data_IF_389882575508
#
_entry.id   IF_389882575508
#
_cell.length_a   1.000
_cell.length_b   1.000
_cell.length_c   1.000
_cell.angle_alpha   90.00
_cell.angle_beta   90.00
_cell.angle_gamma   90.00
#
_symmetry.space_group_name_H-M   'P 1'
#
loop_
_entity.id
_entity.type
_entity.pdbx_description
1 polymer ?
#
# COMPACT_ATOMS: atom_id res chain seq x y z
N UNK A 1 9.46 6.63 -16.93
CA UNK A 1 8.80 7.69 -16.37
C UNK A 1 7.39 7.78 -15.91
N UNK A 2 6.69 6.16 -15.96
CA UNK A 2 5.71 6.25 -15.59
C UNK A 2 5.73 6.10 -13.87
N UNK A 3 6.58 4.94 -13.70
CA UNK A 3 7.35 4.93 -12.09
C UNK A 3 7.32 6.30 -11.37
N UNK A 4 8.17 7.20 -12.15
CA UNK A 4 8.62 8.55 -11.61
C UNK A 4 7.00 9.23 -11.26
N UNK A 5 6.21 8.95 -11.95
CA UNK A 5 5.01 9.89 -11.83
C UNK A 5 3.93 9.19 -11.19
N UNK A 6 3.98 7.80 -10.44
CA UNK A 6 3.39 7.53 -9.49
C UNK A 6 2.80 8.43 -8.22
N UNK A 7 2.09 8.72 -7.78
CA UNK A 7 1.68 9.26 -6.42
C UNK A 7 1.81 8.54 -5.64
N UNK A 8 1.98 7.25 -5.38
CA UNK A 8 2.59 6.20 -4.59
C UNK A 8 3.67 6.06 -4.14
N UNK A 9 4.36 6.69 -5.06
CA UNK A 9 5.81 6.78 -4.31
C UNK A 9 6.41 8.20 -4.52
N UNK A 10 6.28 9.29 -5.26
CA UNK A 10 5.96 10.78 -5.09
C UNK A 10 5.94 10.83 -3.54
N UNK A 11 4.55 10.75 -3.36
CA UNK A 11 4.47 11.19 -1.60
C UNK A 11 5.07 10.67 -0.79
N UNK A 12 5.68 9.01 -0.58
CA UNK A 12 6.54 8.77 0.52
C UNK A 12 7.88 9.52 0.27
N UNK A 13 7.92 9.87 -1.00
CA UNK A 13 9.49 10.21 -0.97
C UNK A 13 9.47 11.49 -0.80
N UNK A 14 8.90 12.62 -0.57
CA UNK A 14 9.18 13.46 -0.55
C UNK A 14 9.09 14.30 0.59
N UNK A 15 7.91 13.27 1.37
CA UNK A 15 7.50 13.64 2.86
C UNK A 15 7.93 13.09 4.05
N UNK A 16 8.59 11.30 3.54
CA UNK A 16 8.30 10.95 4.88
C UNK A 16 9.91 9.76 4.63
N UNK A 17 10.96 9.74 4.11
CA UNK A 17 11.78 9.44 4.08
C UNK A 17 12.26 8.19 3.86
N UNK A 18 11.38 7.03 3.05
CA UNK A 18 11.00 5.73 2.47
C UNK A 18 12.10 4.48 3.28
N UNK A 19 12.14 4.58 4.40
CA UNK A 19 12.44 3.32 5.36
C UNK A 19 11.80 1.94 4.79
N UNK A 20 10.60 1.80 4.43
CA UNK A 20 10.05 0.69 3.65
C UNK A 20 10.36 -0.11 2.66
N UNK A 21 11.29 0.98 2.07
CA UNK A 21 12.02 0.29 0.83
C UNK A 21 12.35 -1.17 1.29
N UNK A 22 13.46 -0.74 2.13
CA UNK A 22 14.06 -2.53 2.29
C UNK A 22 12.79 -3.68 1.88
N UNK A 23 11.43 -3.26 3.42
CA UNK A 23 11.04 -4.35 2.99
C UNK A 23 10.62 -5.11 1.41
N UNK A 24 10.15 -3.88 1.05
CA UNK A 24 9.64 -3.97 -0.24
C UNK A 24 10.73 -4.56 -1.09
N UNK A 25 11.90 -4.20 -1.43
CA UNK A 25 12.69 -4.89 -2.10
C UNK A 25 12.83 -6.69 -2.28
N UNK A 26 12.76 -7.02 -0.64
CA UNK A 26 12.89 -8.32 -0.55
C UNK A 26 11.72 -9.00 -0.73
N UNK A 27 10.50 -8.08 -0.51
CA UNK A 27 9.22 -8.79 -1.03
C UNK A 27 8.86 -9.05 -2.12
N UNK A 28 9.45 -8.13 -3.53
CA UNK A 28 9.79 -8.26 -4.92
C UNK A 28 10.42 -9.16 -5.12
N UNK A 29 11.45 -9.50 -4.16
CA UNK A 29 12.86 -10.86 -4.80
C UNK A 29 11.83 -12.13 -4.48
N UNK A 30 11.15 -12.23 -3.51
CA UNK A 30 10.57 -13.24 -2.99
C UNK A 30 9.88 -13.52 -3.86
N UNK A 31 9.09 -12.80 -4.79
CA UNK A 31 7.83 -12.30 -5.48
C UNK A 31 8.07 -13.20 -7.00
N UNK A 32 9.60 -12.68 -7.22
CA UNK A 32 10.20 -13.11 -8.43
C UNK A 32 10.80 -14.48 -8.49
N UNK A 33 11.51 -14.69 -7.26
CA UNK A 33 11.76 -16.59 -6.86
C UNK A 33 10.33 -17.21 -6.87
N UNK A 34 9.35 -16.83 -6.55
CA UNK A 34 7.90 -17.38 -6.99
C UNK A 34 7.13 -18.07 -8.00
N UNK A 35 7.61 -16.62 -9.13
CA UNK A 35 7.25 -16.81 -10.23
C UNK A 35 8.23 -17.49 -11.07
N UNK A 36 9.88 -17.88 -10.28
CA UNK A 36 10.65 -18.48 -11.51
C UNK A 36 10.23 -20.50 -11.15
N UNK A 37 9.73 -20.43 -9.76
CA UNK A 37 9.27 -21.99 -9.36
C UNK A 37 10.25 -21.92 -8.33
N UNK A 38 11.39 -21.31 -7.85
CA UNK A 38 12.27 -21.28 -6.82
C UNK A 38 11.98 -21.49 -5.20
N UNK A 39 11.08 -22.11 -4.88
CA UNK A 39 10.19 -22.36 -3.33
C UNK A 39 10.64 -21.82 -2.29
N UNK A 40 12.23 -22.88 -2.62
CA UNK A 40 13.50 -22.25 -1.66
C UNK A 40 13.88 -20.25 -1.42
N UNK A 41 14.04 -20.20 -2.86
CA UNK A 41 14.49 -18.56 -2.09
C UNK A 41 12.84 -17.49 -2.16
N UNK A 42 12.34 -17.95 -2.80
CA UNK A 42 10.48 -17.37 -2.52
C UNK A 42 10.74 -17.29 -0.91
N UNK A 43 10.89 -18.72 0.15
CA UNK A 43 10.43 -18.50 1.50
C UNK A 43 11.84 -17.95 2.11
N UNK A 44 12.85 -18.17 1.98
CA UNK A 44 14.29 -17.33 2.19
C UNK A 44 13.84 -15.65 2.07
N UNK A 45 13.33 -15.32 1.19
CA UNK A 45 13.30 -13.42 0.68
C UNK A 45 12.43 -13.43 2.02
N UNK A 46 10.63 -13.58 1.30
CA UNK A 46 10.29 -13.38 2.37
C UNK A 46 10.36 -13.30 4.27
N UNK A 47 11.67 -14.34 4.42
CA UNK A 47 12.00 -14.64 6.03
C UNK A 47 12.71 -13.55 5.96
N UNK A 48 13.33 -12.70 5.06
CA UNK A 48 14.18 -11.28 5.46
C UNK A 48 13.17 -10.68 5.27
N UNK A 49 12.26 -9.76 4.41
CA UNK A 49 11.15 -9.17 4.52
C UNK A 49 10.55 -8.75 6.08
N UNK A 50 10.11 -9.49 6.45
CA UNK A 50 9.12 -9.69 7.65
C UNK A 50 9.67 -8.97 8.70
N UNK A 51 10.84 -9.32 8.97
CA UNK A 51 11.62 -8.16 10.43
C UNK A 51 11.59 -6.84 9.90
N UNK A 52 11.57 -6.32 8.51
CA UNK A 52 11.63 -4.97 8.79
C UNK A 52 10.04 -4.92 8.51
N UNK A 53 9.27 -5.60 7.61
CA UNK A 53 7.60 -5.06 7.95
C UNK A 53 6.45 -6.12 7.57
N UNK A 54 5.98 -6.29 8.57
CA UNK A 54 5.14 -7.48 9.08
C UNK A 54 3.98 -7.46 7.51
N UNK A 55 3.77 -6.48 6.80
CA UNK A 55 3.23 -6.78 5.59
C UNK A 55 3.56 -7.07 4.80
N UNK A 56 4.30 -7.61 4.59
CA UNK A 56 4.70 -8.84 3.72
C UNK A 56 4.13 -10.28 3.83
N UNK A 57 3.34 -10.31 5.26
CA UNK A 57 2.47 -11.49 5.20
C UNK A 57 0.65 -11.27 4.39
N UNK A 58 1.15 -9.94 4.33
CA UNK A 58 -0.48 -10.01 3.37
C UNK A 58 -0.25 -10.34 2.04
N UNK A 59 1.23 -10.82 1.55
CA UNK A 59 1.58 -10.71 0.09
C UNK A 59 1.97 -12.34 0.02
N UNK A 60 3.09 -12.89 1.25
CA UNK A 60 3.64 -14.35 1.32
C UNK A 60 2.27 -15.50 1.57
N UNK A 61 1.15 -15.69 2.67
CA UNK A 61 0.12 -15.99 2.90
C UNK A 61 -0.22 -16.51 1.53
N UNK A 62 -0.97 -15.31 0.94
CA UNK A 62 -2.06 -15.70 0.03
C UNK A 62 -1.39 -16.20 -1.34
N UNK A 63 0.01 -16.24 -1.66
CA UNK A 63 1.13 -16.86 -2.44
C UNK A 63 1.45 -18.61 -2.13
N UNK A 64 1.12 -18.76 -0.99
CA UNK A 64 1.50 -19.92 -0.36
C UNK A 64 0.28 -20.82 -0.70
N UNK A 65 -0.61 -20.16 -0.58
CA UNK A 65 -1.85 -20.73 -0.52
C UNK A 65 -2.40 -20.80 -1.70
N UNK A 66 -2.53 -20.25 -3.11
CA UNK A 66 -2.52 -20.69 -4.57
C UNK A 66 -1.45 -21.16 -5.07
N UNK A 67 -0.09 -21.85 -4.39
CA UNK A 67 0.63 -22.69 -4.73
C UNK A 67 0.63 -23.87 -4.27
N UNK A 68 0.24 -24.17 -2.94
CA UNK A 68 0.25 -25.56 -2.23
C UNK A 68 -0.86 -25.50 -1.64
N UNK A 69 -1.61 -26.63 -1.83
CA UNK A 69 -2.61 -27.41 -1.39
C UNK A 69 -2.75 -28.28 0.26
N UNK A 70 -1.53 -28.38 0.16
CA UNK A 70 -1.38 -29.70 1.12
C UNK A 70 -1.15 -29.11 2.86
N UNK A 71 -2.00 -28.88 3.34
CA UNK A 71 -2.00 -28.78 5.04
C UNK A 71 -0.77 -28.50 5.24
N UNK A 72 0.03 -29.52 5.62
CA UNK A 72 1.55 -29.76 6.12
C UNK A 72 2.78 -29.31 5.35
N UNK A 73 2.68 -28.81 4.22
CA UNK A 73 3.57 -27.90 3.10
C UNK A 73 3.42 -26.60 3.62
N UNK A 74 2.36 -26.08 3.86
CA UNK A 74 1.78 -24.75 3.96
C UNK A 74 2.21 -23.97 5.37
N UNK A 75 1.88 -24.95 6.28
CA UNK A 75 2.25 -24.54 7.59
C UNK A 75 4.02 -25.16 7.88
N UNK A 76 4.65 -25.88 7.11
CA UNK A 76 6.03 -25.86 6.83
C UNK A 76 6.53 -24.15 6.65
N UNK A 77 6.24 -23.91 5.35
CA UNK A 77 6.10 -22.71 4.64
C UNK A 77 6.00 -21.72 5.96
N UNK A 78 5.11 -21.71 6.21
CA UNK A 78 4.71 -20.35 7.23
C UNK A 78 5.54 -20.39 8.42
N UNK A 79 6.13 -21.58 9.00
CA UNK A 79 7.27 -21.58 9.89
C UNK A 79 8.30 -21.14 9.21
N UNK A 80 9.14 -21.53 8.04
CA UNK A 80 9.87 -21.42 8.02
C UNK A 80 10.18 -19.76 7.15
N UNK A 81 9.49 -18.91 6.67
CA UNK A 81 8.81 -17.87 6.43
C UNK A 81 8.75 -17.00 7.19
N UNK A 82 7.86 -17.56 8.68
CA UNK A 82 8.05 -16.40 9.89
C UNK A 82 9.29 -16.92 10.96
N UNK A 83 10.30 -17.81 10.76
CA UNK A 83 11.21 -17.69 11.15
C UNK A 83 12.28 -16.84 11.99
N UNK A 84 12.29 -15.98 10.65
CA UNK A 84 13.55 -14.94 11.45
C UNK A 84 12.83 -13.59 12.14
N UNK A 85 11.88 -13.53 11.37
CA UNK A 85 10.74 -12.52 12.47
C UNK A 85 10.82 -13.23 13.87
N UNK A 86 10.32 -14.35 14.31
CA UNK A 86 10.36 -14.84 15.18
C UNK A 86 11.48 -15.08 15.78
N UNK A 87 13.14 -15.16 14.94
CA UNK A 87 14.63 -15.11 15.86
C UNK A 87 14.61 -13.67 16.58
N UNK A 88 13.94 -12.42 15.28
CA UNK A 88 14.61 -11.17 15.94
C UNK A 88 13.68 -11.12 17.28
N UNK A 89 12.30 -11.17 17.05
CA UNK A 89 11.71 -11.40 18.68
C UNK A 89 12.12 -11.68 20.04
N UNK A 90 12.31 -12.97 19.45
CA UNK A 90 13.11 -13.60 20.45
C UNK A 90 14.08 -13.02 20.73
N UNK A 91 15.36 -12.41 20.08
CA UNK A 91 16.79 -11.62 20.36
C UNK A 91 16.51 -10.71 21.17
N UNK A 92 15.19 -9.61 20.96
CA UNK A 92 14.80 -8.45 21.38
C UNK A 92 14.29 -8.48 22.84
N UNK A 93 13.70 -9.74 22.85
CA UNK A 93 13.24 -10.00 24.34
C UNK A 93 13.91 -10.25 25.32
N UNK A 94 15.45 -11.29 24.93
CA UNK A 94 16.21 -11.72 25.70
C UNK A 94 17.01 -10.77 26.15
N UNK A 95 17.74 -9.81 24.98
CA UNK A 95 18.60 -9.16 25.09
C UNK A 95 18.34 -7.60 25.21
N UNK A 96 17.10 -7.01 24.80
CA UNK A 96 17.07 -5.36 24.70
C UNK A 96 15.56 -4.92 25.57
N UNK A 97 14.72 -5.94 25.46
CA UNK A 97 13.65 -5.72 26.66
C UNK A 97 13.25 -6.77 27.64
N UNK A 98 13.81 -6.92 28.86
CA UNK A 98 13.54 -7.75 29.74
C UNK A 98 12.05 -7.80 30.45
N UNK A 99 11.50 -6.05 30.72
CA UNK A 99 10.54 -5.73 31.29
C UNK A 99 9.46 -6.04 30.60
N UNK A 100 7.99 -6.86 31.21
CA UNK A 100 7.25 -7.18 30.31
C UNK A 100 5.93 -6.12 30.01
N UNK A 101 6.04 -5.36 30.63
CA UNK A 101 4.92 -3.59 29.70
C UNK A 101 5.80 -3.30 28.83
N UNK A 102 6.87 -3.26 27.94
CA UNK A 102 7.11 -3.00 27.19
C UNK A 102 7.50 -3.58 25.74
N UNK A 103 7.12 -5.13 26.16
CA UNK A 103 6.67 -6.01 24.75
C UNK A 103 5.27 -5.83 24.18
N UNK A 104 4.64 -4.95 24.81
CA UNK A 104 3.59 -4.76 24.16
C UNK A 104 3.58 -4.00 22.92
N UNK A 105 4.81 -3.10 22.50
CA UNK A 105 4.59 -1.82 21.40
C UNK A 105 5.20 -2.45 20.17
N UNK A 106 5.45 -3.12 19.95
CA UNK A 106 6.17 -3.97 18.61
C UNK A 106 5.02 -4.89 17.82
N UNK A 107 4.43 -5.79 18.57
CA UNK A 107 3.04 -6.39 17.90
C UNK A 107 1.80 -5.51 18.39
N UNK A 108 1.34 -4.88 19.58
CA UNK A 108 0.39 -3.99 19.60
C UNK A 108 -0.25 -3.41 18.17
N UNK A 109 0.94 -2.54 17.58
CA UNK A 109 0.67 -1.29 17.11
C UNK A 109 0.17 -1.75 14.84
N UNK A 110 0.96 -2.87 15.06
CA UNK A 110 -0.32 -3.78 13.95
C UNK A 110 -1.51 -4.00 14.16
N UNK A 111 -1.55 -5.00 15.11
CA UNK A 111 -2.98 -4.75 15.76
C UNK A 111 -4.30 -3.97 15.69
N UNK A 112 -3.41 -2.73 16.11
CA UNK A 112 -4.72 -1.68 16.66
C UNK A 112 -4.80 -1.67 15.35
N UNK A 113 -4.02 -1.41 13.82
CA UNK A 113 -4.74 -1.08 12.45
C UNK A 113 -5.59 -2.30 12.14
N UNK A 114 -5.27 -3.52 11.90
CA UNK A 114 -6.35 -4.42 11.61
C UNK A 114 -7.55 -4.44 12.19
N UNK A 115 -7.41 -4.32 13.40
CA UNK A 115 -8.48 -4.11 14.59
C UNK A 115 -9.75 -2.50 14.70
N UNK A 116 -9.06 -1.78 13.95
CA UNK A 116 -9.61 -0.70 13.81
C UNK A 116 -11.18 -0.99 13.23
N UNK A 117 -11.27 -1.22 11.82
CA UNK A 117 -12.23 -1.28 11.32
C UNK A 117 -13.37 -2.47 11.80
N UNK A 118 -14.12 -2.38 12.17
CA UNK A 118 -15.11 -3.45 12.63
C UNK A 118 -16.51 -3.44 12.60
N UNK A 119 -17.27 -4.73 11.71
CA UNK A 119 -18.67 -5.00 11.72
C UNK A 119 -19.40 -5.76 12.86
N UNK A 120 -19.98 -5.47 13.46
CA UNK A 120 -20.92 -6.13 14.34
C UNK A 120 -22.00 -7.11 13.82
N UNK A 121 -21.54 -8.58 14.38
CA UNK A 121 -22.38 -9.58 14.29
C UNK A 121 -22.93 -9.64 15.29
N UNK A 122 -23.60 -10.90 15.75
CA UNK A 122 -25.25 -11.33 16.32
C UNK A 122 -24.08 -12.09 17.60
N UNK A 123 -23.09 -12.12 17.65
CA UNK A 123 -22.13 -12.59 19.18
C UNK A 123 -21.14 -11.64 19.24
N UNK A 124 -20.88 -10.98 18.58
CA UNK A 124 -19.51 -9.69 19.07
C UNK A 124 -19.31 -9.16 17.57
N UNK A 125 -18.49 -7.88 17.66
CA UNK A 125 -17.67 -7.42 16.38
C UNK A 125 -16.75 -8.32 16.03
N UNK A 126 -16.28 -8.36 14.63
CA UNK A 126 -15.38 -8.55 13.82
C UNK A 126 -14.42 -7.76 13.19
N UNK A 127 -13.40 -7.83 12.94
CA UNK A 127 -12.18 -6.63 12.16
C UNK A 127 -13.05 -6.99 10.94
N UNK A 128 -13.03 -6.22 9.88
CA UNK A 128 -13.15 -6.13 8.39
C UNK A 128 -12.10 -6.82 7.87
N UNK A 129 -10.68 -6.32 8.39
CA UNK A 129 -9.82 -7.14 7.77
C UNK A 129 -9.62 -8.21 7.76
N UNK A 130 -9.75 -8.92 8.75
CA UNK A 130 -9.26 -10.43 8.65
C UNK A 130 -10.55 -10.90 8.21
N UNK A 131 -11.85 -10.87 8.12
CA UNK A 131 -12.65 -11.28 7.74
C UNK A 131 -12.66 -10.90 5.85
N UNK A 132 -12.38 -9.93 5.20
CA UNK A 132 -12.08 -9.91 4.00
C UNK A 132 -10.57 -10.99 3.61
N UNK A 133 -9.82 -10.63 4.68
CA UNK A 133 -8.44 -11.12 4.33
C UNK A 133 -8.53 -13.32 4.11
N UNK A 134 -9.36 -13.37 5.22
CA UNK A 134 -9.67 -15.33 5.48
C UNK A 134 -10.04 -15.07 4.21
N UNK A 135 -11.58 -14.52 3.36
CA UNK A 135 -11.90 -14.57 2.03
C UNK A 135 -11.07 -14.48 1.29
N UNK A 136 -9.93 -13.62 1.09
CA UNK A 136 -8.50 -13.82 0.19
C UNK A 136 -8.21 -15.36 -0.09
N UNK A 137 -7.59 -15.44 1.56
CA UNK A 137 -6.71 -16.62 1.79
C UNK A 137 -7.60 -17.73 1.14
N UNK A 138 -8.93 -17.95 1.83
CA UNK A 138 -9.96 -19.27 1.04
C UNK A 138 -9.95 -18.90 -0.22
N UNK A 139 -9.90 -17.90 -1.47
CA UNK A 139 -10.35 -17.85 -2.87
C UNK A 139 -8.45 -18.52 -3.12
N UNK A 140 -7.65 -18.16 -2.88
CA UNK A 140 -6.67 -18.50 -3.09
C UNK A 140 -6.27 -19.79 -2.84
N UNK A 141 -6.35 -21.03 -1.39
CA UNK A 141 -6.36 -21.80 -1.29
C UNK A 141 -7.56 -22.94 -2.43
N UNK A 142 -9.18 -22.59 -3.10
CA UNK A 142 -9.74 -23.06 -3.11
C UNK A 142 -9.35 -22.79 -5.11
N UNK A 143 -8.72 -21.66 -5.55
CA UNK A 143 -8.29 -21.62 -6.87
C UNK A 143 -7.34 -22.92 -7.59
N UNK A 144 -7.55 -23.64 -8.42
CA UNK A 144 -6.28 -24.46 -9.20
C UNK A 144 -5.09 -23.35 -9.13
N UNK A 145 -3.97 -23.91 -8.81
CA UNK A 145 -2.80 -23.53 -9.35
C UNK A 145 -2.55 -23.10 -10.58
N UNK A 146 -2.14 -21.98 -10.71
CA UNK A 146 -1.97 -21.39 -12.18
C UNK A 146 -1.00 -22.07 -12.83
N UNK A 147 -0.69 -22.16 -14.35
CA UNK A 147 0.13 -22.61 -14.89
C UNK A 147 1.55 -21.93 -15.52
N UNK A 148 2.23 -21.93 -15.40
CA UNK A 148 3.53 -21.31 -15.15
C UNK A 148 3.61 -20.05 -16.89
N UNK A 149 2.31 -20.12 -17.48
CA UNK A 149 2.42 -18.79 -18.51
C UNK A 149 1.77 -17.98 -17.56
N UNK A 150 0.70 -18.23 -16.56
CA UNK A 150 0.01 -17.40 -16.10
C UNK A 150 0.51 -17.01 -14.64
N UNK A 151 1.25 -17.83 -13.76
CA UNK A 151 1.89 -17.85 -12.81
C UNK A 151 2.71 -16.21 -12.20
N UNK A 152 2.76 -15.78 -13.23
CA UNK A 152 3.51 -14.10 -12.94
C UNK A 152 2.28 -13.30 -12.77
N UNK A 153 1.28 -13.26 -13.79
CA UNK A 153 0.20 -12.38 -13.82
C UNK A 153 -1.32 -12.83 -12.10
N UNK A 154 -1.22 -13.90 -11.82
CA UNK A 154 -1.51 -14.36 -11.03
C UNK A 154 -0.99 -14.27 -9.29
N UNK A 155 0.19 -14.18 -9.69
CA UNK A 155 1.02 -13.84 -8.39
C UNK A 155 0.92 -12.20 -7.99
N UNK A 156 1.77 -11.39 -8.92
CA UNK A 156 0.93 -10.23 -8.56
C UNK A 156 -0.54 -9.60 -8.07
N UNK A 157 -1.22 -9.90 -9.28
CA UNK A 157 -2.68 -9.93 -8.75
C UNK A 157 -2.86 -10.51 -6.97
N UNK A 158 -2.56 -11.67 -6.95
CA UNK A 158 -2.83 -12.16 -5.85
C UNK A 158 -1.79 -11.36 -4.37
N UNK A 159 -0.66 -10.64 -4.50
CA UNK A 159 -0.09 -9.89 -3.91
C UNK A 159 -0.77 -8.54 -3.72
N UNK A 160 -1.14 -8.22 -5.01
CA UNK A 160 -2.02 -6.71 -4.90
C UNK A 160 -3.22 -7.33 -3.94
N UNK A 161 -4.01 -8.19 -4.17
CA UNK A 161 -5.34 -8.52 -3.20
C UNK A 161 -4.98 -8.21 -1.79
N UNK A 162 -4.44 -9.08 -1.70
CA UNK A 162 -3.98 -9.61 -0.10
C UNK A 162 -3.41 -7.76 0.74
N UNK A 163 -2.50 -6.96 -0.38
CA UNK A 163 -2.27 -5.44 0.19
C UNK A 163 -3.85 -4.21 0.05
N UNK A 164 -4.69 -4.63 -0.69
CA UNK A 164 -5.42 -3.96 -0.90
C UNK A 164 -6.60 -4.45 -0.07
N UNK A 165 -6.80 -5.42 0.18
CA UNK A 165 -7.87 -5.20 1.38
C UNK A 165 -7.48 -4.78 2.43
N UNK A 166 -5.98 -4.98 3.29
CA UNK A 166 -5.58 -4.02 4.24
C UNK A 166 -5.61 -2.40 4.04
N UNK A 167 -5.25 -1.97 3.20
CA UNK A 167 -5.74 -0.38 2.83
C UNK A 167 -7.19 -0.02 2.45
N UNK A 168 -7.70 -0.42 1.81
CA UNK A 168 -9.31 -0.23 2.30
C UNK A 168 -9.97 -0.66 3.67
N UNK A 169 -9.67 -1.56 4.17
CA UNK A 169 -10.33 -2.02 5.35
C UNK A 169 -9.65 -1.38 6.70
N UNK A 170 -8.15 -0.93 6.31
CA UNK A 170 -7.44 -0.60 7.61
C UNK A 170 -6.59 1.15 7.13
N UNK A 171 -6.51 2.08 8.79
CA UNK A 171 -6.26 2.86 8.40
C UNK A 171 -4.71 2.95 7.91
N UNK A 172 -4.45 3.58 6.97
CA UNK A 172 -3.00 3.03 6.25
C UNK A 172 -1.55 4.21 6.51
N UNK A 173 -0.78 4.44 6.65
CA UNK A 173 -0.12 5.82 6.71
C UNK A 173 0.69 6.10 5.55
N UNK A 174 0.90 7.29 4.96
CA UNK A 174 1.18 7.75 4.17
C UNK A 174 2.14 6.96 3.38
N UNK A 175 3.21 6.69 4.51
CA UNK A 175 4.42 6.31 3.66
C UNK A 175 4.31 4.68 2.82
N UNK A 176 2.92 4.15 3.47
CA UNK A 176 2.81 2.37 3.14
C UNK A 176 2.07 2.35 1.65
N UNK A 177 1.94 3.29 1.36
CA UNK A 177 1.11 3.38 -0.47
C UNK A 177 2.67 3.11 -1.15
N UNK A 178 3.51 2.74 -1.16
CA UNK A 178 4.89 2.75 -1.96
C UNK A 178 4.30 1.37 -1.80
N UNK A 179 4.36 0.20 -0.91
CA UNK A 179 3.79 -1.41 -0.70
C UNK A 179 2.87 -1.50 -2.10
N UNK A 180 1.76 -1.20 -2.75
CA UNK A 180 0.75 -0.83 -3.82
C UNK A 180 1.60 -1.54 -4.68
N UNK A 181 2.65 0.17 -4.88
CA UNK A 181 3.12 0.54 -5.86
C UNK A 181 3.63 -0.54 -7.34
N UNK A 182 4.08 -1.38 -6.71
CA UNK A 182 5.17 -2.52 -7.88
C UNK A 182 4.15 -3.08 -8.54
N UNK A 183 3.18 -3.13 -7.54
CA UNK A 183 1.96 -4.31 -8.13
C UNK A 183 0.99 -4.35 -9.09
N UNK A 184 0.71 -2.87 -8.67
CA UNK A 184 -0.16 -2.18 -9.54
C UNK A 184 0.72 -1.94 -10.96
N UNK A 185 1.50 -1.22 -10.98
CA UNK A 185 2.32 -0.90 -11.95
C UNK A 185 2.82 -1.98 -13.04
N UNK A 186 3.10 -3.28 -12.31
CA UNK A 186 3.96 -4.26 -13.22
C UNK A 186 2.27 -4.88 -13.75
N UNK A 187 1.26 -4.64 -13.01
CA UNK A 187 -0.04 -5.06 -13.59
C UNK A 187 -0.27 -4.24 -14.71
N UNK A 188 -0.44 -2.90 -14.66
CA UNK A 188 -0.46 -1.97 -15.51
C UNK A 188 0.36 -2.42 -17.13
N UNK A 189 1.61 -2.93 -17.13
CA UNK A 189 2.43 -3.27 -18.05
C UNK A 189 2.61 -4.52 -18.14
N UNK A 190 1.99 -5.26 -17.59
CA UNK A 190 1.58 -6.89 -18.31
C UNK A 190 0.19 -6.77 -18.98
N UNK A 191 -0.22 -5.72 -19.34
CA UNK A 191 -1.52 -5.10 -19.68
C UNK A 191 -0.95 -5.15 -21.35
N UNK A 192 -2.00 -5.55 -22.49
CA UNK A 192 -1.92 -4.75 -23.56
C UNK A 192 -1.81 -3.77 -23.66
N UNK A 193 -1.36 -2.45 -24.34
CA UNK A 193 -1.02 -1.60 -24.96
C UNK A 193 -1.93 -0.77 -24.89
N UNK A 194 -3.04 -1.55 -25.41
CA UNK A 194 -4.68 -0.80 -25.40
C UNK A 194 -5.26 -0.27 -24.51
N UNK A 195 -5.23 -1.31 -23.20
CA UNK A 195 -5.72 -1.20 -21.95
C UNK A 195 -5.11 -0.70 -20.97
N UNK A 196 -3.29 -0.30 -21.05
CA UNK A 196 -2.33 0.23 -20.48
C UNK A 196 -2.73 1.76 -19.89
N UNK A 197 -3.30 2.89 -21.34
CA UNK A 197 -4.06 3.77 -20.95
C UNK A 197 -5.19 3.95 -20.07
N UNK A 198 -5.97 2.99 -19.92
CA UNK A 198 -7.25 2.75 -18.94
C UNK A 198 -6.81 2.42 -17.12
N UNK A 199 -5.77 1.61 -17.50
CA UNK A 199 -4.84 1.09 -16.25
C UNK A 199 -4.13 2.60 -15.29
N UNK A 200 -3.64 3.18 -16.07
CA UNK A 200 -2.87 4.56 -16.02
C UNK A 200 -3.89 5.79 -15.00
N UNK A 201 -5.19 5.62 -16.33
CA UNK A 201 -5.96 6.78 -15.39
C UNK A 201 -6.80 6.07 -14.30
N UNK A 202 -7.17 4.87 -14.31
CA UNK A 202 -7.62 4.25 -12.79
C UNK A 202 -6.03 4.07 -11.71
N UNK A 203 -5.17 3.95 -11.63
CA UNK A 203 -4.02 4.38 -10.73
C UNK A 203 -4.27 5.63 -10.52
N UNK A 204 -4.26 6.70 -11.14
CA UNK A 204 -4.17 7.63 -10.98
C UNK A 204 -5.50 8.43 -10.40
N UNK A 205 -6.61 8.07 -10.28
CA UNK A 205 -7.76 8.45 -9.84
C UNK A 205 -7.85 7.91 -8.60
N UNK A 206 -7.35 7.09 -8.24
CA UNK A 206 -7.34 5.96 -6.39
C UNK A 206 -6.46 6.68 -5.87
N UNK A 207 -5.20 6.73 -6.75
CA UNK A 207 -4.03 6.95 -5.97
C UNK A 207 -3.98 8.46 -5.34
N UNK A 208 -4.55 9.69 -6.23
CA UNK A 208 -5.12 10.96 -6.04
C UNK A 208 -6.57 10.65 -4.80
N UNK A 209 -6.93 9.90 -4.73
CA UNK A 209 -8.05 9.96 -3.77
C UNK A 209 -7.71 9.38 -2.39
N UNK A 210 -6.78 8.77 -2.42
CA UNK A 210 -5.81 8.54 -1.15
C UNK A 210 -5.01 9.54 -0.81
N UNK A 211 -3.75 9.95 -1.45
CA UNK A 211 -3.34 10.90 -0.92
C UNK A 211 -4.26 12.63 -0.56
N UNK A 212 -5.21 12.66 -1.25
CA UNK A 212 -6.59 13.48 -0.27
C UNK A 212 -7.05 13.20 0.89
N UNK A 213 -7.18 11.92 1.18
CA UNK A 213 -7.96 11.14 2.21
C UNK A 213 -6.63 11.47 3.26
N UNK A 214 -5.38 10.97 2.86
CA UNK A 214 -4.34 11.32 4.02
C UNK A 214 -3.93 12.79 4.33
N UNK A 215 -4.07 13.68 3.04
CA UNK A 215 -3.85 15.18 3.65
C UNK A 215 -4.54 15.40 5.05
N UNK A 216 -5.92 15.09 5.02
CA UNK A 216 -6.64 15.56 5.62
C UNK A 216 -6.57 15.09 6.81
N UNK A 217 -6.40 13.39 7.01
CA UNK A 217 -6.35 12.31 8.01
C UNK A 217 -5.18 12.81 8.62
N UNK A 218 -4.26 12.95 8.46
CA UNK A 218 -2.67 12.76 8.86
C UNK A 218 -2.20 14.39 8.38
N UNK A 219 -2.95 15.26 8.43
CA UNK A 219 -2.49 16.46 8.72
C UNK A 219 -1.32 17.12 9.27
N UNK A 220 -0.94 16.23 10.61
CA UNK A 220 0.28 16.22 11.24
C UNK A 220 1.30 16.14 10.54
N UNK A 221 1.28 15.62 9.28
CA UNK A 221 2.43 14.81 8.10
C UNK A 221 2.14 16.10 7.38
N UNK A 222 1.69 16.24 6.71
CA UNK A 222 1.72 17.71 5.92
C UNK A 222 1.71 18.90 6.70
N UNK A 223 2.48 18.64 7.48
CA UNK A 223 2.61 20.23 8.21
C UNK A 223 4.20 20.91 7.76
N UNK A 224 4.36 22.07 8.39
CA UNK A 224 5.26 23.02 8.67
C UNK A 224 6.60 21.73 9.48
N UNK A 225 6.39 21.16 10.65
CA UNK A 225 7.21 20.06 11.21
C UNK A 225 8.05 19.79 10.42
N UNK A 226 7.03 19.04 10.05
CA UNK A 226 7.44 17.52 8.80
C UNK A 226 8.57 17.91 7.57
N UNK A 227 7.80 19.03 7.17
CA UNK A 227 8.36 19.88 5.99
C UNK A 227 9.45 20.68 6.27
N UNK A 228 9.76 21.09 7.41
CA UNK A 228 11.17 21.78 7.62
C UNK A 228 12.28 20.79 7.79
N UNK A 229 12.06 19.53 7.88
CA UNK A 229 13.23 18.30 7.88
C UNK A 229 13.56 18.16 6.37
N UNK A 230 12.72 18.24 5.48
CA UNK A 230 12.53 18.23 4.15
C UNK A 230 13.99 19.09 3.66
N UNK A 231 14.53 18.73 2.15
CA UNK A 231 15.27 19.66 1.35
C UNK A 231 14.62 21.01 0.94
N UNK A 232 12.97 21.20 1.21
CA UNK A 232 13.05 22.37 0.65
C UNK A 232 12.46 22.77 1.81
N UNK A 233 11.65 22.38 2.62
CA UNK A 233 12.05 23.18 4.59
C UNK A 233 13.64 23.93 4.47
N UNK A 234 14.58 23.10 4.28
CA UNK A 234 15.76 23.62 4.25
C UNK A 234 15.93 24.68 3.38
N UNK A 235 15.76 24.82 2.45
CA UNK A 235 15.53 25.61 1.41
C UNK A 235 14.57 27.11 1.46
N UNK A 236 13.99 26.80 1.92
CA UNK A 236 12.57 27.34 1.76
C UNK A 236 11.74 28.07 3.08
N UNK A 237 12.03 27.54 4.42
CA UNK A 237 11.19 27.92 5.51
C UNK A 237 12.47 28.90 6.19
N UNK A 238 11.16 30.01 6.28
CA UNK A 238 11.85 31.42 6.75
C UNK A 238 11.39 31.76 8.89
N UNK A 239 10.60 30.45 8.98
CA UNK A 239 10.18 30.89 10.39
C UNK A 239 9.13 31.77 10.88
N UNK A 240 8.77 31.81 9.62
CA UNK A 240 7.40 33.06 9.95
C UNK A 240 5.81 32.29 10.20
N UNK A 241 5.80 30.80 9.92
CA UNK A 241 4.47 30.16 10.22
C UNK A 241 4.73 29.29 11.57
N UNK A 242 3.69 29.05 12.61
CA UNK A 242 3.88 27.42 13.33
C UNK A 242 4.27 26.48 12.54
N UNK A 243 4.82 25.88 13.49
CA UNK A 243 5.50 24.50 13.38
C UNK A 243 4.08 23.59 13.23
N UNK A 244 3.12 23.85 13.74
CA UNK A 244 1.67 22.83 13.58
C UNK A 244 1.05 23.40 12.23
N UNK A 245 1.50 24.19 11.34
CA UNK A 245 0.65 24.52 10.75
C UNK A 245 0.86 23.73 9.32
N UNK A 246 -0.88 23.60 8.78
CA UNK A 246 -0.82 22.64 7.74
C UNK A 246 -1.98 22.71 6.65
N UNK A 247 -1.34 21.92 5.36
CA UNK A 247 -2.68 21.62 4.73
C UNK A 247 -3.72 21.75 4.77
N UNK A 248 -4.35 21.43 5.63
CA UNK A 248 -6.05 20.91 6.23
C UNK A 248 -6.27 22.18 6.43
N UNK A 249 -5.23 23.30 7.00
CA UNK A 249 -5.92 24.49 7.70
C UNK A 249 -5.82 25.41 6.40
N UNK A 250 -4.59 25.49 5.47
CA UNK A 250 -4.91 26.49 4.22
C UNK A 250 -6.19 25.77 3.51
N UNK A 251 -6.76 24.39 3.48
CA UNK A 251 -7.53 23.96 2.79
C UNK A 251 -9.02 25.03 4.11
N UNK A 252 -9.14 24.50 5.23
CA UNK A 252 -10.25 25.20 5.52
C UNK A 252 -10.28 26.75 5.85
N UNK A 253 -9.08 27.55 5.61
CA UNK A 253 -9.49 28.84 5.63
C UNK A 253 -9.95 29.63 4.25
N UNK A 254 -9.76 28.55 3.07
CA UNK A 254 -10.31 29.06 2.14
C UNK A 254 -11.55 28.51 1.31
N UNK A 255 -12.30 27.79 2.23
CA UNK A 255 -13.38 26.44 2.13
C UNK A 255 -14.92 27.31 2.49
N UNK A 256 -14.93 28.32 2.66
CA UNK A 256 -16.26 29.03 2.59
C UNK A 256 -17.27 28.46 3.50
N UNK A 257 -16.86 28.22 4.88
CA UNK A 257 -17.88 27.23 5.19
C UNK A 257 -18.08 25.84 4.80
N UNK A 258 -16.91 24.90 4.18
CA UNK A 258 -17.57 23.79 4.40
C UNK A 258 -16.41 23.18 5.01
N UNK A 259 -16.88 22.03 5.55
CA UNK A 259 -15.87 21.32 6.83
C UNK A 259 -15.35 20.66 6.13
N UNK A 260 -13.92 20.66 5.79
CA UNK A 260 -12.73 19.87 5.14
C UNK A 260 -12.82 18.36 5.56
N UNK A 261 -13.53 17.99 6.58
CA UNK A 261 -13.01 16.39 6.82
C UNK A 261 -14.06 15.75 5.99
N UNK A 262 -14.86 16.49 5.15
CA UNK A 262 -15.85 15.54 4.33
C UNK A 262 -14.46 15.27 2.85
N UNK A 263 -13.62 16.13 2.84
CA UNK A 263 -12.76 15.75 1.90
C UNK A 263 -12.30 14.53 2.28
N UNK A 264 -11.59 13.87 3.45
CA UNK A 264 -10.95 12.35 4.08
C UNK A 264 -12.39 11.63 3.53
N UNK A 265 -13.43 12.39 3.57
CA UNK A 265 -14.34 10.71 3.13
C UNK A 265 -14.59 10.56 1.53
N UNK A 266 -14.63 12.14 1.03
CA UNK A 266 -14.54 11.68 -0.46
C UNK A 266 -13.02 11.27 -0.78
N UNK A 267 -12.05 11.85 -0.57
CA UNK A 267 -11.05 11.17 -1.23
C UNK A 267 -10.96 9.43 -0.65
N UNK A 268 -11.26 8.90 0.57
CA UNK A 268 -11.19 7.80 0.88
C UNK A 268 -12.31 6.87 -0.05
N UNK A 269 -12.98 7.80 -0.31
CA UNK A 269 -14.09 6.68 -1.23
C UNK A 269 -14.16 6.63 -2.69
N UNK A 270 -13.45 7.69 -2.96
CA UNK A 270 -12.49 7.60 -4.58
C UNK A 270 -11.42 6.50 -4.68
N UNK A 271 -10.71 6.62 -3.74
CA UNK A 271 -9.86 5.54 -3.44
C UNK A 271 -10.64 3.94 -3.40
N UNK A 272 -11.45 3.51 -2.51
CA UNK A 272 -11.78 2.31 -2.31
C UNK A 272 -12.30 1.84 -3.48
N UNK A 273 -13.73 2.48 -4.16
CA UNK A 273 -13.45 2.72 -5.40
C UNK A 273 -13.12 2.14 -6.83
N UNK A 274 -12.33 3.13 -6.93
CA UNK A 274 -11.04 3.13 -8.06
C UNK A 274 -10.23 1.63 -7.56
N UNK A 275 -9.59 1.28 -6.27
CA UNK A 275 -9.07 0.21 -6.30
C UNK A 275 -9.49 -1.25 -6.20
N UNK A 276 -11.17 -1.28 -5.80
CA UNK A 276 -12.03 -2.81 -6.44
C UNK A 276 -12.65 -2.24 -7.58
N UNK A 277 -12.34 -1.38 -8.64
CA UNK A 277 -12.66 -1.35 -9.80
C UNK A 277 -11.18 -1.96 -10.11
N UNK A 278 -10.13 -1.45 -10.38
CA UNK A 278 -8.97 -2.17 -10.62
C UNK A 278 -8.72 -3.54 -9.89
N UNK A 279 -9.02 -3.55 -9.63
CA UNK A 279 -8.80 -5.01 -8.92
C UNK A 279 -9.76 -6.59 -9.94
N UNK A 280 -11.26 -5.91 -9.99
CA UNK A 280 -11.75 -6.31 -11.31
C UNK A 280 -10.78 -6.16 -12.45
N UNK A 281 -10.96 -5.07 -13.02
CA UNK A 281 -10.03 -4.94 -14.45
C UNK A 281 -8.78 -5.91 -14.44
N UNK A 282 -8.08 -6.21 -13.26
CA UNK A 282 -6.67 -6.55 -13.61
C UNK A 282 -6.43 -7.82 -13.36
N UNK A 283 -7.36 -8.43 -12.78
CA UNK A 283 -8.24 -9.90 -12.90
C UNK A 283 -7.86 -10.71 -14.22
N UNK A 284 -7.00 -11.42 -13.83
CA UNK A 284 -6.13 -12.49 -15.09
C UNK A 284 -7.28 -12.92 -16.06
N UNK A 285 -8.74 -13.61 -15.40
CA UNK A 285 -9.79 -14.25 -16.30
C UNK A 285 -10.67 -12.92 -17.14
N UNK A 286 -10.20 -11.27 -16.59
CA UNK A 286 -10.74 -10.66 -17.18
C UNK A 286 -11.52 -10.51 -18.17
N UNK A 287 -12.06 -10.93 -18.79
CA UNK A 287 -12.29 -9.90 -20.99
C UNK A 287 -12.48 -8.80 -20.39
N UNK A 288 -10.91 -7.97 -21.50
CA UNK A 288 -11.07 -6.65 -21.33
C UNK A 288 -11.65 -5.63 -22.59
N UNK A 289 -12.15 -6.30 -23.60
CA UNK A 289 -11.92 -6.28 -25.36
C UNK A 289 -13.69 -5.70 -24.75
N UNK A 290 -14.14 -4.87 -23.75
CA UNK A 290 -15.36 -4.60 -23.31
C UNK A 290 -15.28 -3.15 -23.13
N UNK A 291 -13.72 -2.95 -22.48
CA UNK A 291 -13.52 -1.53 -22.32
C UNK A 291 -13.41 -0.31 -23.57
N UNK A 292 -13.71 0.58 -23.48
CA UNK A 292 -13.76 1.46 -24.55
C UNK A 292 -12.01 1.95 -24.69
N UNK A 293 -11.70 1.84 -26.02
CA UNK A 293 -10.31 2.67 -26.05
C UNK A 293 -10.23 3.94 -25.50
N UNK A 294 -9.48 4.25 -24.65
CA UNK A 294 -8.84 5.95 -24.50
C UNK A 294 -8.38 6.98 -25.49
N UNK A 295 -8.89 7.79 -25.70
CA UNK A 295 -8.26 8.38 -26.88
C UNK A 295 -6.84 9.27 -26.42
N UNK A 296 -6.69 9.58 -24.90
CA UNK A 296 -5.83 10.55 -24.34
C UNK A 296 -4.00 9.55 -24.34
N UNK A 297 -3.00 10.19 -24.55
CA UNK A 297 -1.68 9.52 -24.64
C UNK A 297 -1.35 9.20 -23.46
N UNK A 298 -0.52 8.30 -23.39
CA UNK A 298 0.66 7.85 -21.76
C UNK A 298 0.76 9.24 -21.46
N UNK A 299 1.21 10.01 -22.38
CA UNK A 299 2.54 11.35 -22.34
C UNK A 299 1.77 12.17 -20.99
N UNK A 300 0.64 12.61 -21.66
CA UNK A 300 -0.42 13.72 -21.17
C UNK A 300 -0.63 13.63 -19.68
N UNK A 301 -1.24 11.70 -20.13
CA UNK A 301 -1.61 10.92 -18.07
C UNK A 301 -0.08 11.90 -17.29
N UNK A 302 1.09 11.59 -17.68
CA UNK A 302 2.37 10.83 -17.04
C UNK A 302 2.89 13.11 -17.07
N UNK A 303 2.16 13.88 -17.59
CA UNK A 303 2.39 15.56 -17.25
C UNK A 303 1.29 15.44 -16.45
N UNK A 304 0.39 15.42 -16.41
CA UNK A 304 -0.98 15.87 -15.95
C UNK A 304 -0.47 15.33 -14.06
N UNK A 305 0.09 14.05 -14.63
CA UNK A 305 -0.03 13.78 -13.06
C UNK A 305 1.51 14.48 -12.12
N UNK A 306 2.21 14.54 -13.11
CA UNK A 306 3.74 15.61 -12.14
C UNK A 306 3.50 16.79 -11.83
N UNK A 307 1.96 17.71 -12.78
CA UNK A 307 1.83 18.78 -12.58
C UNK A 307 0.84 18.85 -10.98
N UNK A 308 -0.17 17.69 -11.18
CA UNK A 308 -0.65 18.07 -9.93
C UNK A 308 0.31 17.49 -9.08
N UNK A 309 1.46 16.68 -8.75
CA UNK A 309 2.19 16.67 -7.81
C UNK A 309 3.17 18.07 -7.66
N UNK A 310 3.55 18.46 -8.19
CA UNK A 310 4.12 19.45 -8.26
C UNK A 310 3.20 20.83 -7.65
N UNK A 311 1.88 20.84 -8.13
CA UNK A 311 0.88 21.43 -7.10
C UNK A 311 0.75 21.51 -5.52
N UNK A 312 1.02 20.31 -5.19
CA UNK A 312 1.11 19.56 -4.23
C UNK A 312 2.49 19.96 -3.36
N UNK A 313 3.30 20.09 -4.06
CA UNK A 313 4.74 20.54 -3.62
C UNK A 313 4.70 22.18 -3.67
N UNK A 314 4.01 22.58 -4.21
CA UNK A 314 4.14 23.96 -4.34
C UNK A 314 2.91 24.23 -3.00
N UNK A 315 2.11 23.45 -2.55
CA UNK A 315 1.34 23.53 -1.68
C UNK A 315 2.01 23.74 0.07
N UNK A 316 2.81 22.60 0.01
CA UNK A 316 3.62 22.45 0.79
C UNK A 316 5.36 23.59 0.48
N UNK A 317 5.43 24.14 -0.22
CA UNK A 317 5.93 25.49 -0.19
C UNK A 317 5.33 26.68 0.53
N UNK A 318 4.01 26.84 0.37
CA UNK A 318 3.16 27.87 0.39
C UNK A 318 3.33 27.84 2.05
N UNK A 319 3.22 26.60 2.43
CA UNK A 319 3.01 26.41 4.17
C UNK A 319 4.34 27.07 4.72
N UNK A 320 5.16 26.78 4.21
CA UNK A 320 6.42 27.26 4.47
C UNK A 320 7.31 28.79 4.56
N UNK A 321 6.34 29.65 3.70
CA UNK A 321 6.58 30.89 3.85
C UNK A 321 5.61 31.98 4.51
#
# INVERSE_FOLDING_TARGET
MMTLSSVFILTPILIMGQYDAMSLFFMMLGVLAYIKGENKKFVFWFAIALPFKMFALFVFIPLVLLKEKRIRYILLQGIEGCSFLLLCKIVQKVFFIPDTNTANYLSGHLLTFIFQSQINFVYESSSIFIFAFVLVCLFCYLKKTPEQEEIGRWALYVSLLGLAVFFMTSLTHPQWSLLLFPFVELLICCSEEKHMRVGLLLETVFSFGLLLAQIIYYYWVFNVKTSVFTLAGKLFYNGKRSVDFSIREVLAGHSAGLDVGYLNIIGGGVFVAGLLFFLYWSKPDTRRDQFAEMELSCEGMIALRLLAMAMVGAALIVILL
#
